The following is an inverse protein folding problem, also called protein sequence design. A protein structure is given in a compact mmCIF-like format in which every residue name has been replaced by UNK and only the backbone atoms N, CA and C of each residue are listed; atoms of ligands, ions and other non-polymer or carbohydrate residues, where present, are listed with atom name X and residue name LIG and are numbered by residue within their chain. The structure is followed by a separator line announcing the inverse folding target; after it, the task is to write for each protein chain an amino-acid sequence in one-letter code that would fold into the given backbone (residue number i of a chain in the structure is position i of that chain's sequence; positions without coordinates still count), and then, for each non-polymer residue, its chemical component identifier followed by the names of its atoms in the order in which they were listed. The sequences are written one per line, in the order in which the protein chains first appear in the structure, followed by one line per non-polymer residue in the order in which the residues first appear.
data_IF_577697743527
#
_entry.id   IF_577697743527
#
_cell.length_a   1.000
_cell.length_b   1.000
_cell.length_c   1.000
_cell.angle_alpha   90.00
_cell.angle_beta   90.00
_cell.angle_gamma   90.00
#
_symmetry.space_group_name_H-M   'P 1'
#
loop_
_entity.id
_entity.type
_entity.pdbx_description
1 polymer ?
#
# COMPACT_ATOMS: atom_id res chain seq x y z
N UNK A 1 13.08 -34.48 -15.22
CA UNK A 1 14.39 -34.85 -14.27
C UNK A 1 14.46 -33.21 -13.46
N UNK A 2 13.19 -32.98 -12.54
CA UNK A 2 12.82 -31.87 -11.78
C UNK A 2 14.01 -31.84 -10.54
N UNK A 3 14.11 -30.61 -10.71
CA UNK A 3 15.60 -30.09 -9.76
C UNK A 3 15.09 -29.44 -8.37
N UNK A 4 15.38 -29.91 -7.60
CA UNK A 4 15.07 -29.58 -6.38
C UNK A 4 15.18 -28.32 -6.07
N UNK A 5 13.81 -27.85 -5.10
CA UNK A 5 13.50 -27.00 -4.85
C UNK A 5 13.87 -26.38 -2.94
N UNK A 6 14.97 -25.24 -3.05
CA UNK A 6 15.61 -24.75 -1.88
C UNK A 6 14.64 -24.45 -0.73
N UNK A 7 14.13 -25.18 0.27
CA UNK A 7 13.56 -24.90 1.37
C UNK A 7 14.75 -24.25 2.42
N UNK A 8 14.64 -23.18 2.34
CA UNK A 8 15.81 -22.44 3.49
C UNK A 8 15.00 -22.21 4.99
N UNK A 9 14.78 -23.15 5.90
CA UNK A 9 14.11 -23.27 6.88
C UNK A 9 16.01 -22.76 7.79
N UNK A 10 15.79 -21.41 8.11
CA UNK A 10 16.45 -20.58 8.88
C UNK A 10 15.96 -20.82 10.51
N UNK A 11 16.49 -21.50 11.45
CA UNK A 11 15.94 -21.39 12.48
C UNK A 11 16.25 -20.12 13.65
N UNK A 12 16.96 -19.13 13.30
CA UNK A 12 17.30 -17.78 13.78
C UNK A 12 16.52 -16.57 12.76
N UNK A 13 15.57 -16.86 12.94
CA UNK A 13 14.27 -15.45 12.57
C UNK A 13 14.02 -15.26 13.60
N UNK A 14 14.68 -13.73 14.17
CA UNK A 14 13.97 -13.20 15.51
C UNK A 14 12.52 -13.17 15.56
N UNK A 15 11.91 -13.30 16.57
CA UNK A 15 10.63 -13.16 16.68
C UNK A 15 10.24 -11.56 16.43
N UNK A 16 8.67 -11.26 15.61
CA UNK A 16 8.03 -10.49 14.97
C UNK A 16 8.22 -9.83 15.81
N UNK A 17 8.89 -8.31 15.84
CA UNK A 17 9.09 -6.89 16.83
C UNK A 17 7.07 -7.08 16.82
N UNK A 18 6.78 -6.23 18.29
CA UNK A 18 5.33 -6.06 18.45
C UNK A 18 4.56 -5.01 17.47
N UNK A 19 4.33 -5.20 16.60
CA UNK A 19 3.88 -4.05 15.24
C UNK A 19 4.07 -4.88 14.17
N UNK A 20 4.19 -6.09 13.73
CA UNK A 20 4.30 -6.78 12.63
C UNK A 20 4.25 -6.09 11.19
N UNK A 21 5.44 -5.41 10.77
CA UNK A 21 5.29 -5.15 9.35
C UNK A 21 5.84 -6.08 8.13
N UNK A 22 5.49 -6.48 7.49
CA UNK A 22 5.54 -7.83 6.54
C UNK A 22 6.61 -7.11 6.02
N UNK A 23 7.40 -8.11 5.04
CA UNK A 23 8.60 -7.65 4.03
C UNK A 23 8.39 -6.73 3.14
N UNK A 24 9.09 -6.13 2.89
CA UNK A 24 8.78 -5.12 1.74
C UNK A 24 8.88 -5.34 0.07
N UNK A 25 8.18 -5.06 -0.20
CA UNK A 25 8.01 -5.42 -1.38
C UNK A 25 8.85 -4.11 -2.48
N UNK A 26 9.22 -4.67 -3.22
CA UNK A 26 9.90 -3.75 -4.51
C UNK A 26 8.72 -3.29 -5.77
N UNK A 27 8.37 -2.69 -6.17
CA UNK A 27 7.57 -1.98 -6.94
C UNK A 27 8.37 -1.76 -8.35
N UNK A 28 9.45 -1.12 -8.58
CA UNK A 28 10.52 -1.09 -9.24
C UNK A 28 11.83 -0.31 -9.17
N UNK A 29 12.73 -0.85 -10.20
CA UNK A 29 13.91 -0.46 -9.55
C UNK A 29 14.70 0.06 -11.12
N UNK A 30 15.26 1.12 -11.09
CA UNK A 30 15.72 1.69 -12.35
C UNK A 30 17.28 2.14 -12.27
N UNK A 31 17.84 2.05 -13.20
CA UNK A 31 18.99 2.45 -13.39
C UNK A 31 19.66 3.57 -13.80
N UNK A 32 20.36 5.02 -12.88
CA UNK A 32 19.81 6.29 -13.57
C UNK A 32 21.32 6.44 -13.91
N UNK A 33 21.74 7.21 -15.01
CA UNK A 33 23.41 7.77 -15.05
C UNK A 33 23.29 9.46 -14.81
N UNK A 34 24.65 9.67 -14.53
CA UNK A 34 25.24 10.75 -14.30
C UNK A 34 26.17 11.37 -15.21
N UNK A 35 26.26 11.68 -16.29
CA UNK A 35 27.59 11.92 -17.36
C UNK A 35 28.16 12.97 -16.87
N UNK A 36 29.78 12.62 -16.64
CA UNK A 36 31.29 13.28 -16.54
C UNK A 36 31.72 13.67 -17.35
N UNK A 37 32.77 14.42 -17.15
CA UNK A 37 34.20 14.38 -18.37
C UNK A 37 34.56 13.21 -18.88
N UNK A 38 34.51 11.95 -18.04
CA UNK A 38 35.29 10.54 -17.86
C UNK A 38 33.99 9.38 -18.67
N UNK A 39 33.41 9.75 -18.44
CA UNK A 39 32.04 8.96 -19.18
C UNK A 39 30.44 9.14 -18.38
N UNK A 40 30.02 8.14 -17.98
CA UNK A 40 29.01 7.89 -17.01
C UNK A 40 28.97 7.17 -15.61
N UNK A 41 28.88 8.27 -14.37
CA UNK A 41 28.10 7.31 -12.93
C UNK A 41 26.96 6.90 -13.26
N UNK A 42 26.56 5.53 -12.90
CA UNK A 42 25.98 4.73 -12.47
C UNK A 42 25.44 5.07 -11.33
N UNK A 43 23.58 4.84 -10.96
CA UNK A 43 23.36 4.85 -9.56
C UNK A 43 21.95 3.93 -9.78
N UNK A 44 21.40 3.11 -8.97
CA UNK A 44 20.29 2.38 -9.38
C UNK A 44 19.07 3.65 -7.84
N UNK A 45 17.95 3.71 -8.22
CA UNK A 45 16.76 3.62 -7.26
C UNK A 45 15.62 3.01 -7.19
N UNK A 46 15.06 2.36 -6.25
CA UNK A 46 14.33 1.53 -5.91
C UNK A 46 13.11 2.49 -5.09
N UNK A 47 11.81 1.99 -5.95
CA UNK A 47 10.66 2.18 -5.19
C UNK A 47 9.88 1.51 -4.42
N UNK A 48 10.04 0.85 -2.88
CA UNK A 48 9.72 0.29 -2.15
C UNK A 48 8.30 0.21 -1.32
N UNK A 49 7.68 -0.72 -1.05
CA UNK A 49 6.41 -0.25 -0.39
C UNK A 49 6.67 -1.34 1.00
N UNK A 50 6.07 -0.87 1.80
CA UNK A 50 5.90 -1.55 3.34
C UNK A 50 4.52 -1.71 3.89
N UNK A 51 4.16 -2.65 4.05
CA UNK A 51 2.29 -2.61 5.10
C UNK A 51 2.62 -3.62 6.09
N UNK A 52 1.51 -3.73 6.91
CA UNK A 52 1.49 -5.03 8.11
C UNK A 52 0.00 -5.72 7.42
N UNK A 53 -0.22 -5.27 6.10
CA UNK A 53 -1.29 -6.27 5.61
C UNK A 53 -2.92 -6.05 6.41
N UNK A 54 -2.95 -4.83 7.23
CA UNK A 54 -4.05 -4.55 8.24
C UNK A 54 -4.33 -3.37 8.15
N UNK A 55 -3.56 -2.59 6.97
CA UNK A 55 -4.61 -1.50 6.94
C UNK A 55 -3.65 0.05 7.33
N UNK A 56 -2.06 -0.79 7.58
CA UNK A 56 -1.17 0.58 7.47
C UNK A 56 -0.26 0.08 6.03
N UNK A 57 0.25 1.61 5.54
CA UNK A 57 0.87 1.55 4.26
C UNK A 57 1.62 2.53 4.18
N UNK A 58 3.51 2.04 3.49
CA UNK A 58 4.08 3.61 3.24
C UNK A 58 4.77 3.00 2.04
N UNK A 59 5.00 4.05 1.51
CA UNK A 59 5.91 4.44 0.52
C UNK A 59 7.47 4.89 0.68
N UNK A 60 8.32 3.98 0.07
CA UNK A 60 9.76 4.98 0.23
C UNK A 60 10.34 4.70 -1.48
N UNK A 61 11.67 5.84 -1.67
CA UNK A 61 11.75 6.05 -2.81
C UNK A 61 13.45 6.24 -2.11
N UNK A 62 14.61 4.81 -2.68
CA UNK A 62 15.68 4.45 -2.11
C UNK A 62 16.29 4.93 -3.53
N UNK A 63 17.84 5.74 -3.06
CA UNK A 63 18.74 6.01 -4.16
C UNK A 63 20.17 5.37 -3.77
N UNK A 64 20.75 4.62 -4.04
CA UNK A 64 22.87 4.13 -4.54
C UNK A 64 22.72 3.59 -5.27
N UNK A 65 24.66 3.41 -5.34
CA UNK A 65 25.48 2.78 -6.37
C UNK A 65 25.30 1.67 -6.26
N UNK A 66 24.16 1.10 -5.25
CA UNK A 66 24.12 -0.36 -5.52
C UNK A 66 22.77 -0.98 -5.83
N UNK A 67 22.20 -1.93 -5.69
CA UNK A 67 20.60 -2.55 -6.18
C UNK A 67 20.50 -2.65 -4.54
N UNK A 68 21.28 -3.60 -3.71
CA UNK A 68 20.53 -4.53 -2.72
C UNK A 68 20.51 -2.84 -1.60
N UNK A 69 21.49 -2.01 -1.28
CA UNK A 69 21.67 -0.85 -0.43
C UNK A 69 20.08 0.43 -1.22
N UNK A 70 20.25 0.67 -2.49
CA UNK A 70 18.74 1.69 -2.87
C UNK A 70 17.55 0.66 -1.91
N UNK A 71 17.31 -0.21 -1.89
CA UNK A 71 16.02 -0.96 -1.54
C UNK A 71 16.43 -1.15 -0.35
N UNK A 72 17.22 -1.25 0.83
CA UNK A 72 17.37 -0.84 2.21
C UNK A 72 16.85 0.55 2.33
N UNK A 73 17.31 1.74 1.43
CA UNK A 73 17.10 2.95 1.88
C UNK A 73 15.74 3.27 1.85
N UNK A 74 14.96 2.92 0.37
CA UNK A 74 13.37 2.66 0.23
C UNK A 74 12.85 2.11 1.28
N UNK A 75 13.07 1.12 1.89
CA UNK A 75 12.38 -0.12 3.37
C UNK A 75 12.63 1.07 4.14
N UNK A 76 13.64 1.56 4.63
CA UNK A 76 13.93 3.04 5.54
C UNK A 76 12.90 3.48 5.46
N UNK A 77 12.38 5.06 4.51
CA UNK A 77 12.02 5.72 4.10
C UNK A 77 10.68 5.34 4.08
N UNK A 78 10.08 4.17 3.85
CA UNK A 78 8.98 3.82 3.80
C UNK A 78 7.87 3.24 5.33
N UNK A 79 9.21 2.82 5.94
CA UNK A 79 9.02 2.75 7.47
C UNK A 79 8.54 4.29 8.12
N UNK A 80 8.93 4.96 7.57
CA UNK A 80 9.07 6.80 8.32
C UNK A 80 7.68 7.25 7.73
N UNK A 81 7.21 6.83 6.64
CA UNK A 81 6.03 7.39 5.91
C UNK A 81 4.75 6.74 5.68
N UNK A 82 4.92 6.02 6.90
CA UNK A 82 3.58 4.48 7.18
C UNK A 82 2.35 5.66 7.98
N UNK A 83 1.42 4.83 7.03
CA UNK A 83 -0.11 5.79 7.47
C UNK A 83 -1.34 5.11 7.41
N UNK A 84 -2.29 5.17 8.09
CA UNK A 84 -3.64 4.48 8.04
C UNK A 84 -4.60 4.30 7.05
N UNK A 85 -4.78 3.54 6.57
CA UNK A 85 -5.83 3.20 4.97
C UNK A 85 -6.84 3.08 6.00
N UNK A 86 -7.78 4.19 5.89
CA UNK A 86 -9.48 3.58 5.93
C UNK A 86 -10.26 2.54 5.03
N UNK A 87 -10.07 1.29 5.73
CA UNK A 87 -10.91 0.05 5.21
C UNK A 87 -12.11 0.14 5.98
N UNK A 88 -13.28 -0.62 5.59
CA UNK A 88 -14.45 -1.44 5.88
C UNK A 88 -14.40 -2.88 5.31
N UNK A 89 -14.28 -3.73 6.05
CA UNK A 89 -14.13 -4.82 6.28
C UNK A 89 -13.05 -5.40 4.94
N UNK A 90 -13.17 -6.00 3.70
CA UNK A 90 -12.12 -6.20 3.12
C UNK A 90 -12.40 -5.27 1.97
N UNK A 91 -12.53 -3.82 2.18
CA UNK A 91 -12.40 -3.27 1.06
C UNK A 91 -12.61 -1.66 1.17
N UNK A 92 -12.48 -0.69 0.27
CA UNK A 92 -12.45 0.79 0.73
C UNK A 92 -13.59 1.36 0.91
N UNK A 93 -13.81 2.15 1.57
CA UNK A 93 -14.60 3.16 2.35
C UNK A 93 -15.84 3.48 0.72
N UNK A 94 -15.26 4.24 0.05
CA UNK A 94 -15.89 5.21 -1.73
C UNK A 94 -15.25 5.06 -2.25
N UNK A 95 -15.83 5.17 -3.39
CA UNK A 95 -14.70 5.55 -4.28
C UNK A 95 -14.50 6.74 -4.27
N UNK A 96 -12.53 6.71 -4.96
CA UNK A 96 -11.70 7.85 -4.78
C UNK A 96 -10.69 7.75 -6.17
N UNK A 97 -10.76 9.21 -6.39
CA UNK A 97 -10.01 9.59 -7.93
C UNK A 97 -8.41 10.09 -6.97
N UNK A 98 -7.46 8.97 -6.99
CA UNK A 98 -6.08 9.76 -6.20
C UNK A 98 -5.51 10.51 -7.46
N UNK A 99 -4.63 11.61 -7.36
CA UNK A 99 -3.64 12.56 -8.13
C UNK A 99 -2.62 13.03 -7.71
N UNK A 100 -1.97 12.70 -8.74
CA UNK A 100 -0.39 13.19 -8.41
C UNK A 100 0.60 13.43 -9.35
N UNK A 101 0.30 14.55 -9.89
CA UNK A 101 1.34 15.04 -10.76
C UNK A 101 0.34 14.55 -12.20
N UNK A 102 1.19 14.14 -12.58
CA UNK A 102 -0.01 13.37 -14.16
C UNK A 102 -0.06 12.30 -13.55
N UNK A 103 0.12 11.48 -12.59
CA UNK A 103 -0.70 9.97 -12.36
C UNK A 103 -2.30 10.25 -11.94
N UNK A 104 -3.00 9.45 -12.47
CA UNK A 104 -4.24 9.48 -12.18
C UNK A 104 -4.74 7.93 -11.83
N UNK A 105 -5.35 8.05 -10.85
CA UNK A 105 -6.08 6.28 -10.25
C UNK A 105 -7.27 6.50 -9.59
N UNK A 106 -8.04 6.31 -10.44
CA UNK A 106 -9.14 5.84 -9.61
C UNK A 106 -9.19 4.32 -9.26
N UNK A 107 -10.17 4.48 -7.88
CA UNK A 107 -9.93 3.66 -6.95
C UNK A 107 -11.39 3.19 -6.57
N UNK A 108 -11.74 1.81 -6.49
CA UNK A 108 -13.52 1.96 -6.54
C UNK A 108 -13.91 0.50 -5.39
N UNK A 109 -14.57 0.64 -4.42
CA UNK A 109 -14.82 -0.22 -3.34
C UNK A 109 -15.72 -1.69 -4.61
N UNK A 110 -15.21 -2.92 -4.35
CA UNK A 110 -15.71 -3.72 -4.94
C UNK A 110 -16.33 -4.65 -3.51
N UNK A 111 -17.32 -5.90 -4.05
CA UNK A 111 -17.97 -6.74 -3.46
C UNK A 111 -16.99 -7.95 -2.59
N UNK A 112 -17.40 -8.30 -1.83
CA UNK A 112 -16.15 -9.24 -1.28
C UNK A 112 -16.16 -10.41 -2.00
N UNK A 113 -15.29 -11.28 -2.39
CA UNK A 113 -14.61 -12.16 -3.36
C UNK A 113 -14.27 -11.56 -4.35
N UNK A 114 -14.14 -10.45 -5.02
CA UNK A 114 -13.84 -9.76 -6.25
C UNK A 114 -12.03 -9.90 -6.33
N UNK A 115 -11.53 -10.24 -5.30
CA UNK A 115 -10.18 -9.71 -5.20
C UNK A 115 -9.56 -8.33 -5.52
N UNK A 116 -8.20 -8.26 -5.56
CA UNK A 116 -6.99 -7.06 -6.06
C UNK A 116 -7.04 -6.83 -7.76
N UNK A 117 -7.88 -6.14 -7.78
CA UNK A 117 -8.04 -5.87 -9.67
C UNK A 117 -6.86 -4.61 -9.85
N UNK A 118 -5.98 -4.66 -9.69
CA UNK A 118 -5.27 -2.94 -10.09
C UNK A 118 -4.49 -3.18 -11.08
N UNK A 119 -3.79 -2.16 -11.71
CA UNK A 119 -1.98 -2.49 -12.26
C UNK A 119 -1.04 -2.58 -11.34
N UNK A 120 0.09 -3.16 -12.15
CA UNK A 120 1.28 -3.88 -11.02
C UNK A 120 1.75 -2.58 -9.84
N UNK A 121 1.34 -1.24 -10.11
CA UNK A 121 2.33 -0.70 -9.14
C UNK A 121 1.00 -0.41 -7.90
N UNK A 122 -0.29 -0.34 -8.30
CA UNK A 122 -1.39 -0.21 -7.48
C UNK A 122 -1.55 -1.40 -6.81
N UNK A 123 -1.23 -2.50 -7.11
CA UNK A 123 -1.83 -3.89 -6.92
C UNK A 123 -1.06 -4.18 -6.20
N UNK A 124 0.69 -3.89 -5.60
CA UNK A 124 1.35 -4.39 -5.00
C UNK A 124 1.19 -3.23 -3.48
N UNK A 125 0.48 -2.11 -3.73
CA UNK A 125 0.60 -1.17 -2.87
C UNK A 125 -1.09 -1.49 -1.77
N UNK A 126 -1.78 -2.24 -2.45
CA UNK A 126 -3.38 -1.95 -2.37
C UNK A 126 -3.20 -3.82 -1.61
N UNK A 127 -2.42 -4.54 -1.73
CA UNK A 127 -2.33 -5.90 -1.25
C UNK A 127 -1.36 -5.52 0.27
N UNK A 128 -0.41 -4.65 0.21
CA UNK A 128 0.15 -4.43 1.10
C UNK A 128 -0.29 -3.75 2.28
N UNK A 129 -1.49 -2.83 1.78
CA UNK A 129 -2.59 -1.85 2.51
C UNK A 129 -3.62 -3.65 3.34
N UNK A 130 -3.20 -4.22 2.67
CA UNK A 130 -4.37 -5.17 3.40
C UNK A 130 -5.59 -5.18 2.49
N UNK A 131 -5.93 -4.48 1.77
CA UNK A 131 -7.13 -4.37 0.95
C UNK A 131 -7.14 -5.95 0.16
N UNK A 132 -8.27 -6.70 0.27
CA UNK A 132 -8.24 -7.86 -0.63
C UNK A 132 -9.29 -7.84 -1.86
N UNK A 133 -10.19 -6.57 -1.96
CA UNK A 133 -11.12 -6.47 -2.61
C UNK A 133 -11.43 -5.31 -2.96
N UNK A 134 -10.78 -4.83 -4.78
CA UNK A 134 -11.13 -3.36 -5.09
C UNK A 134 -10.81 -3.51 -6.60
N UNK A 135 -11.45 -2.26 -7.17
CA UNK A 135 -11.28 -2.27 -8.24
C UNK A 135 -10.31 -1.14 -8.68
N UNK A 136 -9.41 -0.81 -9.18
CA UNK A 136 -8.59 0.27 -9.67
C UNK A 136 -8.06 -0.13 -10.91
N UNK A 137 -8.17 1.25 -11.60
CA UNK A 137 -7.27 1.93 -12.93
C UNK A 137 -6.60 3.25 -13.50
N UNK A 138 -5.53 2.80 -13.22
CA UNK A 138 -4.56 4.30 -13.78
C UNK A 138 -5.49 4.84 -15.05
N UNK A 139 -5.27 5.81 -15.01
CA UNK A 139 -5.89 6.72 -15.96
C UNK A 139 -5.11 7.39 -17.13
N UNK A 140 -4.77 7.86 -16.25
CA UNK A 140 -2.92 8.86 -16.52
C UNK A 140 -1.78 8.53 -16.96
N UNK A 141 -0.61 8.48 -16.59
CA UNK A 141 0.50 8.11 -16.62
C UNK A 141 0.49 6.42 -16.40
N UNK A 142 1.66 5.88 -17.21
CA UNK A 142 2.00 4.55 -17.12
C UNK A 142 2.62 4.76 -15.84
N UNK A 143 3.70 5.84 -15.62
CA UNK A 143 4.83 5.92 -14.64
C UNK A 143 4.58 5.17 -13.24
N UNK A 144 5.53 4.08 -13.19
CA UNK A 144 5.59 3.54 -12.03
C UNK A 144 5.31 4.39 -10.56
N UNK A 145 6.05 5.33 -10.51
CA UNK A 145 6.48 6.39 -9.66
C UNK A 145 5.26 7.21 -9.49
N UNK A 146 4.85 7.74 -10.71
CA UNK A 146 3.15 8.35 -10.84
C UNK A 146 1.87 7.61 -10.12
N UNK A 147 2.01 6.76 -10.47
CA UNK A 147 0.82 5.42 -10.03
C UNK A 147 1.10 5.83 -8.60
N UNK A 148 1.70 4.96 -7.86
CA UNK A 148 2.41 4.72 -6.79
C UNK A 148 1.89 5.95 -6.24
N UNK A 149 2.15 6.90 -6.03
CA UNK A 149 1.96 7.93 -5.50
C UNK A 149 0.44 8.69 -5.24
N UNK A 150 0.16 8.36 -6.42
CA UNK A 150 -1.72 8.73 -6.80
C UNK A 150 -2.16 8.10 -6.22
N UNK A 151 -1.84 6.75 -6.03
CA UNK A 151 -2.67 5.74 -5.17
C UNK A 151 -2.60 6.31 -3.86
N UNK A 152 -1.23 6.09 -3.32
CA UNK A 152 -1.00 6.76 -1.67
C UNK A 152 -2.01 7.89 -1.24
N UNK A 153 -1.69 9.32 -2.35
CA UNK A 153 -2.57 9.91 -2.19
C UNK A 153 -4.50 9.64 -2.48
N UNK A 154 -4.55 9.07 -3.07
CA UNK A 154 -6.22 8.50 -3.03
C UNK A 154 -6.62 7.63 -1.81
N UNK A 155 -5.60 7.04 -1.30
CA UNK A 155 -5.96 6.28 0.13
C UNK A 155 -5.89 7.45 1.21
N UNK A 156 -4.86 7.99 1.38
CA UNK A 156 -4.92 9.21 2.34
C UNK A 156 -6.07 10.34 1.83
N UNK A 157 -6.41 10.18 1.12
CA UNK A 157 -8.47 11.16 1.28
C UNK A 157 -9.62 10.67 1.39
N UNK A 158 -9.18 8.90 1.65
CA UNK A 158 -10.88 8.12 2.42
C UNK A 158 -11.29 8.54 3.73
N UNK A 159 -11.91 8.83 3.52
CA UNK A 159 -12.39 9.72 5.00
C UNK A 159 -13.25 8.46 5.60
N UNK A 160 -12.93 8.08 7.14
CA UNK A 160 -13.81 7.63 7.99
C UNK A 160 -15.06 7.58 8.79
N UNK A 161 -15.83 7.01 7.98
CA UNK A 161 -17.38 7.14 8.83
C UNK A 161 -17.77 8.12 9.88
N UNK A 162 -16.84 7.61 11.44
CA UNK A 162 -16.72 8.00 12.51
C UNK A 162 -16.51 9.42 12.78
N UNK A 163 -15.56 9.88 11.54
CA UNK A 163 -14.83 11.42 11.73
C UNK A 163 -15.35 11.95 10.95
N UNK A 164 -16.15 11.89 9.76
CA UNK A 164 -16.91 12.89 8.84
C UNK A 164 -18.40 12.30 9.74
N UNK A 165 -18.98 11.48 10.59
CA UNK A 165 -19.94 11.67 11.76
C UNK A 165 -19.81 12.81 12.69
N UNK A 166 -18.53 12.91 13.45
CA UNK A 166 -18.06 13.99 14.37
C UNK A 166 -18.19 15.11 13.95
N UNK A 167 -17.41 15.19 12.61
CA UNK A 167 -16.89 16.62 11.72
C UNK A 167 -18.52 17.36 11.66
N UNK A 168 -19.85 16.51 11.31
CA UNK A 168 -21.06 16.71 11.21
C UNK A 168 -22.02 16.96 11.87
N UNK A 169 -21.63 16.40 13.25
CA UNK A 169 -22.84 16.27 14.33
C UNK A 169 -23.97 15.45 13.78
N UNK A 170 -23.83 14.45 13.08
CA UNK A 170 -24.84 13.82 12.98
C UNK A 170 -24.44 11.92 13.30
N UNK A 171 -25.80 11.28 13.62
CA UNK A 171 -25.61 9.67 13.53
C UNK A 171 -24.69 9.23 12.12
N UNK A 172 -23.71 8.19 12.62
CA UNK A 172 -23.50 7.62 11.35
C UNK A 172 -23.85 6.86 10.20
N UNK A 173 -25.25 6.42 10.83
CA UNK A 173 -26.67 5.49 10.28
C UNK A 173 -27.31 6.44 9.82
N UNK A 174 -27.00 8.00 9.87
CA UNK A 174 -28.04 8.88 8.89
C UNK A 174 -27.62 8.98 7.30
N UNK A 175 -26.16 8.77 7.42
CA UNK A 175 -25.37 9.27 6.01
C UNK A 175 -24.96 7.79 4.97
N UNK A 176 -24.54 7.05 5.41
CA UNK A 176 -23.67 6.04 5.60
C UNK A 176 -24.48 4.81 5.48
N UNK A 177 -24.17 4.19 3.98
CA UNK A 177 -25.38 3.05 3.73
C UNK A 177 -25.04 1.71 4.79
N UNK A 178 -26.42 1.21 5.54
CA UNK A 178 -25.90 -0.17 6.64
C UNK A 178 -25.32 -0.64 6.49
N UNK A 179 -24.93 -1.45 5.25
CA UNK A 179 -23.99 -2.60 4.66
C UNK A 179 -22.58 -1.94 5.13
N UNK A 180 -22.46 -0.77 4.78
CA UNK A 180 -20.93 -0.34 5.06
C UNK A 180 -21.34 -0.24 6.35
N UNK A 181 -21.40 0.68 6.67
CA UNK A 181 -21.49 0.47 7.99
C UNK A 181 -20.92 -0.33 9.16
N UNK A 182 -22.03 -1.49 9.08
CA UNK A 182 -21.77 -3.12 9.83
C UNK A 182 -20.22 -3.16 9.42
N UNK A 183 -19.77 -3.21 8.02
CA UNK A 183 -18.15 -3.73 7.62
C UNK A 183 -17.33 -2.97 8.35
N UNK A 184 -17.71 -2.21 8.36
CA UNK A 184 -16.25 -0.79 9.07
C UNK A 184 -16.61 -1.04 10.31
N UNK A 185 -18.01 -0.87 11.40
CA UNK A 185 -17.64 -1.55 12.62
C UNK A 185 -17.14 -3.04 13.46
N UNK A 186 -17.43 -3.62 12.21
CA UNK A 186 -17.44 -5.15 12.60
C UNK A 186 -15.73 -5.33 12.79
N UNK A 187 -15.25 -4.62 11.72
CA UNK A 187 -13.57 -4.64 11.31
C UNK A 187 -13.37 -3.70 12.44
N UNK A 188 -13.37 -2.91 12.80
CA UNK A 188 -13.03 -1.53 14.27
C UNK A 188 -13.06 -2.72 16.08
N UNK A 189 -14.13 -3.79 15.76
CA UNK A 189 -14.05 -4.65 16.63
C UNK A 189 -13.07 -5.77 16.84
N UNK A 190 -12.88 -6.19 15.55
CA UNK A 190 -11.64 -6.74 15.30
C UNK A 190 -10.39 -6.25 15.43
N UNK A 191 -10.38 -5.05 14.80
CA UNK A 191 -9.21 -4.44 15.79
C UNK A 191 -8.73 -3.96 16.90
N UNK A 192 -10.17 -3.54 17.59
CA UNK A 192 -9.88 -3.42 19.17
C UNK A 192 -9.71 -5.14 19.98
N UNK A 193 -9.83 -6.13 19.34
CA UNK A 193 -9.94 -7.40 19.96
C UNK A 193 -8.46 -8.19 19.72
N UNK A 194 -7.33 -7.21 18.79
CA UNK A 194 -6.63 -7.71 18.62
C UNK A 194 -5.63 -9.02 17.24
N UNK A 195 -6.98 -9.36 16.51
CA UNK A 195 -7.18 -10.70 15.88
C UNK A 195 -6.55 -10.58 14.35
N UNK A 196 -5.08 -10.50 14.10
CA UNK A 196 -5.02 -10.44 13.15
C UNK A 196 -5.61 -11.03 12.12
N UNK A 197 -6.34 -11.18 11.19
CA UNK A 197 -6.66 -11.81 9.77
C UNK A 197 -5.39 -12.27 9.05
N UNK A 198 -5.16 -13.62 8.97
CA UNK A 198 -3.97 -14.26 8.02
C UNK A 198 -4.77 -14.43 6.67
#
# INVERSE_FOLDING_TARGET
MAGPSYSNNNPNAAPPEPGGLRESRVIAINRVAKVVKGGRRFSFTALVVVGDGNGRVGLGYGKAKEVPLAIQKGTEEAKKSLFDVALAGSTIIHPVLGITGAGRVLMKPAAPGTGVIAGGAARVILEEAGVHDILCKSLGSANAINVARATIQGLQSLQRPDEVAKRRGLNADEFVPKGLLKAYNDRQKSMAAGETHS
#
